data_IF_837833931222
#
_entry.id   IF_837833931222
#
_cell.length_a   1.000
_cell.length_b   1.000
_cell.length_c   1.000
_cell.angle_alpha   90.00
_cell.angle_beta   90.00
_cell.angle_gamma   90.00
#
_symmetry.space_group_name_H-M   'P 1'
#
loop_
_entity.id
_entity.type
_entity.pdbx_description
1 polymer ?
#
# COMPACT_ATOMS: atom_id res chain seq x y z
N UNK A 1 52.21 35.42 -0.66
CA UNK A 1 51.30 35.05 -1.61
C UNK A 1 50.84 33.42 -1.39
N UNK A 2 50.27 33.08 -0.75
CA UNK A 2 49.98 31.95 -0.39
C UNK A 2 48.53 31.31 -1.08
N UNK A 3 48.99 30.35 -2.17
CA UNK A 3 47.55 29.57 -2.72
C UNK A 3 46.86 29.05 -1.93
N UNK A 4 46.07 28.85 -1.24
CA UNK A 4 44.79 27.73 -0.59
C UNK A 4 44.11 27.63 -1.55
N UNK A 5 44.34 25.94 -2.57
CA UNK A 5 43.63 25.35 -3.14
C UNK A 5 42.55 24.55 -2.42
N UNK A 6 41.37 25.19 -2.14
CA UNK A 6 40.36 24.28 -1.60
C UNK A 6 40.03 22.70 -2.70
N UNK A 7 39.84 21.95 -2.13
CA UNK A 7 40.07 20.78 -2.44
C UNK A 7 38.39 19.77 -2.01
N UNK A 8 37.08 20.74 -2.84
CA UNK A 8 35.59 19.76 -2.84
C UNK A 8 36.39 18.73 -3.61
N UNK A 9 35.63 18.34 -2.42
CA UNK A 9 35.09 16.70 -1.93
C UNK A 9 33.89 16.20 -2.36
N UNK A 10 33.46 15.79 -3.98
CA UNK A 10 31.95 15.46 -4.22
C UNK A 10 31.44 14.29 -3.97
N UNK A 11 31.39 14.02 -3.13
CA UNK A 11 30.26 12.86 -2.61
C UNK A 11 29.56 12.64 -3.26
N UNK A 12 29.54 11.99 -4.50
CA UNK A 12 28.39 11.52 -5.44
C UNK A 12 27.54 10.46 -4.75
N UNK A 13 26.60 10.73 -3.81
CA UNK A 13 25.96 9.68 -3.30
C UNK A 13 25.30 9.11 -4.20
N UNK A 14 25.82 7.74 -4.85
CA UNK A 14 25.66 6.58 -6.03
C UNK A 14 24.29 6.18 -5.56
N UNK A 15 22.98 6.23 -5.29
CA UNK A 15 21.80 6.24 -5.25
C UNK A 15 21.62 4.46 -6.06
N UNK A 16 21.99 3.73 -5.42
CA UNK A 16 22.11 1.84 -5.68
C UNK A 16 20.58 1.75 -6.07
N UNK A 17 20.42 1.92 -7.22
CA UNK A 17 18.96 1.69 -7.35
C UNK A 17 18.91 -0.10 -7.48
N UNK A 18 18.56 -0.87 -5.95
CA UNK A 18 18.31 -1.91 -5.92
C UNK A 18 17.20 -2.35 -7.17
N UNK A 19 17.82 -3.12 -8.43
CA UNK A 19 17.22 -3.32 -8.95
C UNK A 19 15.89 -4.62 -8.49
N UNK A 20 14.60 -4.43 -8.90
CA UNK A 20 13.58 -5.19 -8.31
C UNK A 20 13.56 -6.73 -8.24
N UNK A 21 13.87 -6.96 -7.35
CA UNK A 21 14.43 -8.74 -7.01
C UNK A 21 13.14 -9.50 -7.65
N UNK A 22 12.90 -10.35 -8.65
CA UNK A 22 11.84 -11.57 -8.39
C UNK A 22 12.18 -12.79 -7.71
N UNK A 23 11.21 -13.34 -6.66
CA UNK A 23 11.76 -14.51 -6.01
C UNK A 23 10.25 -15.59 -5.99
N UNK A 24 11.42 -16.59 -7.33
CA UNK A 24 10.73 -17.34 -8.58
C UNK A 24 10.57 -18.48 -7.62
N UNK A 25 11.15 -18.82 -6.70
CA UNK A 25 11.27 -20.74 -6.36
C UNK A 25 10.90 -20.01 -4.69
N UNK A 26 9.87 -19.29 -4.23
CA UNK A 26 9.29 -19.47 -2.94
C UNK A 26 8.69 -20.50 -2.27
N UNK A 27 9.59 -21.02 -1.22
CA UNK A 27 8.82 -22.07 -0.57
C UNK A 27 8.43 -21.88 1.00
N UNK A 28 7.61 -22.55 1.65
CA UNK A 28 7.87 -21.92 3.62
C UNK A 28 7.46 -20.86 3.35
N UNK A 29 6.39 -20.16 2.57
CA UNK A 29 5.73 -18.69 3.07
C UNK A 29 4.80 -18.82 4.16
N UNK A 30 5.47 -18.31 4.89
CA UNK A 30 4.31 -18.05 6.14
C UNK A 30 3.99 -17.01 6.91
N UNK A 31 2.95 -16.39 7.90
CA UNK A 31 3.43 -15.75 9.01
C UNK A 31 3.91 -15.98 9.84
N UNK A 32 4.97 -15.10 10.39
CA UNK A 32 6.09 -15.51 11.64
C UNK A 32 6.39 -13.81 11.77
N UNK A 33 5.84 -13.86 13.14
CA UNK A 33 6.44 -12.86 13.55
C UNK A 33 7.77 -12.87 14.82
N UNK A 34 8.30 -11.54 14.68
CA UNK A 34 9.43 -11.42 15.51
C UNK A 34 10.20 -9.56 15.57
N UNK A 35 11.38 -9.49 16.37
CA UNK A 35 12.25 -8.33 16.07
C UNK A 35 12.95 -9.05 15.47
N UNK A 36 13.76 -7.68 14.36
CA UNK A 36 14.83 -8.46 14.11
C UNK A 36 15.61 -6.71 13.73
N UNK A 37 16.83 -7.00 14.18
CA UNK A 37 17.73 -5.77 14.07
C UNK A 37 18.94 -6.00 13.29
N UNK A 38 18.92 -4.28 12.73
CA UNK A 38 20.08 -4.29 12.53
C UNK A 38 20.77 -2.97 11.91
N UNK A 39 21.63 -2.52 12.61
CA UNK A 39 22.13 -1.14 12.90
C UNK A 39 21.89 -0.51 11.97
N UNK A 40 21.25 1.03 12.41
CA UNK A 40 21.04 1.60 13.10
C UNK A 40 19.23 1.42 13.47
N UNK A 41 18.99 0.40 12.95
CA UNK A 41 17.30 0.24 12.93
C UNK A 41 16.49 -1.41 13.44
N UNK A 42 15.46 -0.89 14.01
CA UNK A 42 15.01 -1.98 14.69
C UNK A 42 13.55 -2.24 13.39
N UNK A 43 13.31 -3.61 12.93
CA UNK A 43 12.14 -3.93 12.15
C UNK A 43 10.99 -4.73 12.77
N UNK A 44 9.71 -4.93 12.35
CA UNK A 44 9.03 -5.88 12.65
C UNK A 44 8.89 -7.07 12.04
N UNK A 45 8.91 -8.40 11.97
CA UNK A 45 8.91 -9.22 11.09
C UNK A 45 7.74 -9.69 11.30
N UNK A 46 7.18 -9.94 9.89
CA UNK A 46 5.26 -10.18 9.47
C UNK A 46 5.52 -11.70 8.91
N UNK A 47 6.58 -11.82 7.82
CA UNK A 47 6.56 -13.30 7.25
C UNK A 47 8.12 -13.86 7.25
N UNK A 48 7.99 -15.02 7.01
CA UNK A 48 9.29 -15.63 6.50
C UNK A 48 8.96 -16.80 5.41
N UNK A 49 10.02 -16.63 4.64
CA UNK A 49 9.90 -17.65 3.53
C UNK A 49 11.52 -18.12 3.03
N UNK A 50 11.62 -19.24 2.16
CA UNK A 50 12.66 -19.61 1.41
C UNK A 50 13.00 -18.96 -0.06
N UNK A 51 13.71 -19.14 -0.81
CA UNK A 51 13.49 -18.63 -1.82
C UNK A 51 15.60 -18.97 -2.57
N UNK A 52 15.50 -19.81 -3.14
CA UNK A 52 16.92 -20.90 -3.60
C UNK A 52 17.92 -21.54 -2.44
N UNK A 53 16.90 -22.21 -1.18
CA UNK A 53 17.71 -22.30 -0.07
C UNK A 53 18.15 -21.52 0.92
N UNK A 54 17.57 -20.07 0.45
CA UNK A 54 18.31 -18.78 1.72
C UNK A 54 16.75 -18.71 2.08
N UNK A 55 16.91 -17.95 3.70
CA UNK A 55 16.41 -17.84 4.55
C UNK A 55 15.82 -16.24 4.02
N UNK A 56 14.38 -15.57 4.05
CA UNK A 56 13.61 -14.52 3.86
C UNK A 56 12.99 -14.02 4.90
N UNK A 57 13.23 -12.42 5.32
CA UNK A 57 12.27 -11.79 5.99
C UNK A 57 11.36 -11.03 5.57
N UNK A 58 10.12 -10.74 5.49
CA UNK A 58 9.68 -9.99 5.15
C UNK A 58 9.39 -8.76 6.45
N UNK A 59 9.72 -8.01 6.11
CA UNK A 59 10.05 -6.70 7.24
C UNK A 59 9.35 -5.91 7.21
N UNK A 60 8.65 -5.34 8.01
CA UNK A 60 8.01 -3.59 8.28
C UNK A 60 8.78 -2.79 9.29
N UNK A 61 8.88 -1.55 8.82
CA UNK A 61 9.06 -0.38 9.59
C UNK A 61 8.02 -0.28 10.09
N UNK A 62 8.67 -0.31 11.67
CA UNK A 62 7.27 -0.14 12.51
C UNK A 62 6.67 1.41 13.02
N UNK A 63 7.74 2.49 12.75
CA UNK A 63 7.69 3.93 12.31
C UNK A 63 7.33 4.62 10.91
N UNK A 64 7.87 3.90 9.79
CA UNK A 64 7.59 4.55 8.63
C UNK A 64 6.80 3.93 8.14
N UNK A 65 6.12 2.64 8.42
CA UNK A 65 5.15 1.45 7.74
C UNK A 65 5.86 1.05 6.31
N UNK A 66 7.17 1.45 6.06
CA UNK A 66 7.98 0.62 5.12
C UNK A 66 8.24 -0.88 5.15
N UNK A 67 8.22 -1.32 4.28
CA UNK A 67 8.36 -2.96 4.09
C UNK A 67 9.50 -2.84 3.38
N UNK A 68 9.94 -3.94 3.53
CA UNK A 68 11.36 -4.99 2.25
C UNK A 68 11.33 -6.15 2.84
N UNK A 69 11.82 -7.10 1.57
CA UNK A 69 12.80 -8.06 2.04
C UNK A 69 14.06 -8.76 2.11
N UNK A 70 14.47 -9.24 3.41
CA UNK A 70 15.60 -9.23 3.24
C UNK A 70 16.11 -10.51 3.40
N UNK A 71 17.34 -11.11 3.54
CA UNK A 71 17.87 -12.10 3.88
C UNK A 71 18.06 -12.22 5.39
N UNK A 72 17.58 -13.38 6.22
CA UNK A 72 17.83 -13.13 7.48
C UNK A 72 19.13 -13.00 7.92
N UNK A 73 20.37 -13.63 7.74
CA UNK A 73 21.33 -13.60 7.58
C UNK A 73 21.98 -12.26 8.08
N UNK A 74 21.57 -10.88 7.35
CA UNK A 74 22.22 -9.76 7.57
C UNK A 74 21.46 -9.19 9.27
N UNK A 75 20.62 -10.05 9.94
CA UNK A 75 19.63 -9.54 10.94
C UNK A 75 20.76 -10.18 12.60
N UNK A 76 20.34 -9.71 13.53
CA UNK A 76 19.76 -10.02 15.20
C UNK A 76 18.34 -10.09 14.71
N UNK A 77 17.72 -11.45 15.06
CA UNK A 77 16.44 -12.15 14.75
C UNK A 77 15.78 -12.86 16.51
N UNK A 78 14.97 -12.10 16.56
CA UNK A 78 14.04 -12.60 17.91
C UNK A 78 12.75 -12.85 17.60
N UNK A 79 12.45 -14.30 17.51
CA UNK A 79 11.24 -14.95 17.55
C UNK A 79 10.16 -14.19 18.19
N UNK A 80 8.81 -14.08 18.28
CA UNK A 80 7.59 -13.08 19.13
C UNK A 80 6.56 -14.05 18.74
N UNK A 81 5.46 -14.12 19.44
CA UNK A 81 3.86 -14.54 19.23
C UNK A 81 3.56 -12.92 18.46
N UNK A 82 2.62 -12.88 17.96
CA UNK A 82 2.04 -12.03 18.04
C UNK A 82 1.32 -10.95 18.67
N UNK A 83 1.18 -11.66 19.63
CA UNK A 83 0.44 -10.52 21.43
C UNK A 83 1.60 -9.93 21.57
N UNK A 84 3.14 -10.54 21.76
CA UNK A 84 4.14 -10.42 22.28
C UNK A 84 4.58 -9.29 21.17
N UNK A 85 4.88 -9.19 20.19
CA UNK A 85 5.13 -8.35 19.05
C UNK A 85 4.06 -7.36 19.20
N UNK A 86 2.67 -7.20 18.84
CA UNK A 86 2.15 -6.12 18.92
C UNK A 86 2.09 -5.41 20.36
N UNK A 87 2.58 -5.79 21.52
CA UNK A 87 3.06 -5.19 22.66
C UNK A 87 4.56 -4.45 23.10
N UNK A 88 5.32 -4.75 21.91
CA UNK A 88 6.85 -4.56 22.45
C UNK A 88 6.62 -2.73 21.01
N UNK A 89 5.60 -3.33 20.36
CA UNK A 89 5.89 -2.08 19.03
C UNK A 89 4.53 -1.45 19.45
N UNK A 90 3.61 -1.62 20.41
CA UNK A 90 2.27 -1.00 21.05
C UNK A 90 2.41 0.88 20.78
N UNK A 91 3.40 1.37 20.80
CA UNK A 91 3.42 2.80 20.50
C UNK A 91 4.04 3.44 18.97
N UNK A 92 4.12 2.01 18.47
CA UNK A 92 4.45 2.87 16.65
C UNK A 92 3.38 2.90 15.95
N UNK A 93 3.17 3.80 14.91
CA UNK A 93 2.80 4.24 13.77
C UNK A 93 1.56 3.10 13.11
N UNK A 94 2.79 2.23 13.15
CA UNK A 94 2.08 0.70 12.50
C UNK A 94 1.02 -0.41 13.06
N UNK A 95 1.78 -0.24 14.82
CA UNK A 95 0.24 -0.93 15.42
C UNK A 95 -0.71 -0.36 15.91
N UNK A 96 -0.13 1.70 15.77
CA UNK A 96 -1.62 1.98 16.03
C UNK A 96 -2.57 2.78 15.17
N UNK A 97 -1.94 2.39 13.93
CA UNK A 97 -2.83 2.12 12.40
C UNK A 97 -3.59 0.81 12.74
N UNK A 98 -3.09 -0.35 13.01
CA UNK A 98 -3.67 -1.87 13.20
C UNK A 98 -4.66 -1.53 14.10
N UNK A 99 -4.85 -0.91 15.05
CA UNK A 99 -5.45 -1.20 16.51
C UNK A 99 -6.88 0.15 15.85
N UNK A 100 -6.26 1.27 15.07
CA UNK A 100 -7.24 2.16 14.71
C UNK A 100 -8.19 1.46 13.43
N UNK A 101 -7.69 0.83 12.78
CA UNK A 101 -8.40 -0.18 11.18
C UNK A 101 -9.47 -1.21 11.94
N UNK A 102 -9.20 -1.77 13.35
CA UNK A 102 -9.92 -2.72 13.99
C UNK A 102 -11.56 -2.27 14.97
N UNK A 103 -10.94 -1.18 15.13
CA UNK A 103 -12.15 0.26 15.92
C UNK A 103 -13.20 0.63 14.74
N UNK A 104 -12.56 0.95 13.76
CA UNK A 104 -13.70 1.31 12.75
C UNK A 104 -13.99 0.53 12.01
N UNK A 105 -13.96 -0.33 11.92
CA UNK A 105 -14.34 -1.45 10.84
C UNK A 105 -15.77 -2.38 11.59
N UNK A 106 -16.55 -1.05 11.63
CA UNK A 106 -18.40 -1.79 12.50
C UNK A 106 -19.26 -2.46 11.34
N UNK A 107 -18.63 -1.52 9.75
CA UNK A 107 -19.85 -2.01 9.09
C UNK A 107 -19.73 -3.43 7.83
N UNK A 108 -20.61 -3.80 7.92
CA UNK A 108 -20.31 -4.73 6.85
C UNK A 108 -19.04 -4.41 5.34
N UNK A 109 -19.40 -2.58 5.01
CA UNK A 109 -18.84 -2.00 3.98
C UNK A 109 -17.78 -1.15 4.44
N UNK A 110 -16.62 -0.85 3.65
CA UNK A 110 -15.89 0.07 3.85
C UNK A 110 -15.23 -0.22 5.37
N UNK A 111 -14.51 -1.63 5.80
CA UNK A 111 -13.89 -1.53 6.97
C UNK A 111 -12.49 -1.70 6.45
N UNK A 112 -11.63 -0.77 7.38
CA UNK A 112 -10.72 0.01 7.63
C UNK A 112 -10.92 1.08 7.64
N UNK A 113 -9.18 1.97 7.75
CA UNK A 113 -8.79 3.35 7.82
C UNK A 113 -9.78 3.78 6.51
N UNK A 114 -10.98 4.56 6.40
CA UNK A 114 -11.27 5.50 5.62
C UNK A 114 -10.67 6.69 5.04
N UNK A 115 -10.16 7.42 6.24
CA UNK A 115 -9.40 8.03 5.62
C UNK A 115 -7.97 8.87 6.33
N UNK A 116 -7.85 9.42 6.27
CA UNK A 116 -6.75 10.24 6.44
C UNK A 116 -6.13 11.75 7.10
N UNK A 117 -4.65 11.99 7.65
CA UNK A 117 -5.10 13.26 8.55
C UNK A 117 -3.51 14.06 7.53
N UNK A 118 -3.79 13.77 6.17
CA UNK A 118 -2.17 14.36 5.68
C UNK A 118 -1.71 15.98 6.41
N UNK A 119 -0.61 16.50 6.12
CA UNK A 119 0.09 17.92 6.59
C UNK A 119 -1.09 18.88 5.83
N UNK A 120 -0.99 18.73 4.45
CA UNK A 120 -1.16 19.31 3.36
C UNK A 120 -2.58 19.14 2.78
N UNK A 121 -3.41 19.93 1.89
CA UNK A 121 -4.82 19.58 1.24
C UNK A 121 -4.25 18.39 0.13
N UNK A 122 -5.11 17.81 0.12
CA UNK A 122 -5.27 16.76 -0.92
C UNK A 122 -5.74 15.68 -0.56
N UNK A 123 -5.34 14.26 -1.53
CA UNK A 123 -6.29 12.91 -0.97
C UNK A 123 -4.94 11.72 -1.15
N UNK A 124 -5.40 10.63 -0.45
CA UNK A 124 -4.46 9.65 -1.40
C UNK A 124 -5.35 8.70 -1.96
N UNK A 125 -4.96 8.95 -3.12
CA UNK A 125 -5.53 8.40 -4.49
C UNK A 125 -5.10 6.42 -4.37
N UNK A 126 -6.35 5.33 -4.09
CA UNK A 126 -6.27 4.66 -4.38
C UNK A 126 -7.21 3.73 -5.46
N UNK A 127 -6.53 3.07 -6.26
CA UNK A 127 -7.28 2.57 -7.21
C UNK A 127 -6.89 0.87 -7.32
N UNK A 128 -8.19 0.20 -7.59
CA UNK A 128 -8.31 -1.47 -7.34
C UNK A 128 -8.59 -2.38 -8.95
N UNK A 129 -7.74 -2.96 -8.74
CA UNK A 129 -7.17 -3.34 -9.75
C UNK A 129 -8.24 -5.16 -10.07
N UNK A 130 -9.05 -5.63 -9.68
CA UNK A 130 -10.11 -6.53 -9.88
C UNK A 130 -9.85 -7.16 -10.60
N UNK A 131 -10.31 -8.75 -10.65
CA UNK A 131 -10.41 -9.45 -11.99
C UNK A 131 -11.45 -8.60 -12.72
N UNK A 132 -10.60 -9.12 -14.26
CA UNK A 132 -11.78 -7.65 -15.40
C UNK A 132 -11.00 -8.61 -16.69
N UNK A 133 -11.26 -8.74 -17.41
CA UNK A 133 -11.05 -8.99 -18.94
C UNK A 133 -10.25 -7.13 -19.97
N UNK A 134 -11.00 -6.09 -19.24
CA UNK A 134 -10.66 -5.24 -19.78
C UNK A 134 -9.39 -4.61 -19.06
N UNK A 135 -8.52 -4.06 -20.13
CA UNK A 135 -7.07 -3.25 -20.10
C UNK A 135 -7.05 -2.16 -19.02
N UNK A 136 -6.01 -2.11 -18.84
CA UNK A 136 -5.91 -0.94 -17.71
C UNK A 136 -6.16 0.13 -17.90
N UNK A 137 -6.68 1.14 -17.31
CA UNK A 137 -7.20 2.46 -17.64
C UNK A 137 -5.62 3.62 -17.61
N UNK A 138 -4.67 3.35 -18.31
CA UNK A 138 -3.76 4.23 -18.52
C UNK A 138 -3.70 5.47 -18.86
N UNK A 139 -4.76 5.72 -19.14
CA UNK A 139 -5.12 7.23 -18.80
C UNK A 139 -4.91 7.99 -17.54
N UNK A 140 -5.33 7.30 -15.83
CA UNK A 140 -5.03 7.60 -15.08
C UNK A 140 -3.60 8.28 -14.51
N UNK A 141 -3.10 7.46 -14.85
CA UNK A 141 -1.50 7.49 -14.93
C UNK A 141 -0.45 8.27 -15.37
N UNK A 142 -1.29 8.65 -16.93
CA UNK A 142 -0.27 9.32 -17.76
C UNK A 142 -0.88 10.94 -17.40
N UNK A 143 -2.42 10.82 -16.85
CA UNK A 143 -2.44 12.45 -16.60
C UNK A 143 -2.25 13.01 -15.54
N UNK A 144 -2.32 11.85 -14.30
CA UNK A 144 -1.68 11.90 -12.79
C UNK A 144 0.25 12.77 -13.15
N UNK A 145 0.60 12.11 -13.96
CA UNK A 145 2.45 12.61 -14.09
C UNK A 145 2.38 13.38 -15.10
N UNK A 146 1.44 13.63 -15.89
CA UNK A 146 1.06 15.44 -16.83
C UNK A 146 1.13 16.63 -15.58
N UNK A 147 0.19 16.37 -14.67
CA UNK A 147 -0.18 17.19 -14.08
C UNK A 147 0.84 17.76 -12.85
N UNK A 148 1.70 16.75 -12.24
CA UNK A 148 2.75 16.60 -11.68
C UNK A 148 4.01 17.03 -11.76
N UNK A 149 5.01 16.28 -12.70
CA UNK A 149 6.10 15.99 -13.01
C UNK A 149 6.82 17.10 -12.81
N UNK A 150 6.14 18.79 -12.79
CA UNK A 150 7.05 19.73 -12.42
C UNK A 150 6.90 20.40 -10.98
N UNK A 151 6.36 19.53 -10.41
CA UNK A 151 5.94 19.61 -8.91
C UNK A 151 6.48 18.78 -7.98
N UNK A 152 6.53 17.66 -8.06
CA UNK A 152 6.59 16.47 -7.57
C UNK A 152 6.63 15.16 -7.96
N UNK A 153 7.64 14.58 -8.05
CA UNK A 153 7.64 12.83 -8.40
C UNK A 153 8.93 12.67 -7.81
N UNK A 154 8.97 10.74 -7.33
CA UNK A 154 7.48 10.24 -8.29
C UNK A 154 6.41 10.25 -7.84
N UNK A 155 5.01 10.75 -8.47
CA UNK A 155 3.65 10.86 -7.72
C UNK A 155 3.17 9.32 -7.09
N UNK A 156 3.23 9.99 -5.81
CA UNK A 156 2.36 8.65 -5.10
C UNK A 156 1.10 8.17 -5.50
N UNK A 157 0.65 6.82 -5.92
CA UNK A 157 -0.38 6.18 -5.79
C UNK A 157 -0.30 4.92 -5.16
N UNK A 158 -1.90 4.45 -4.63
CA UNK A 158 -2.16 3.05 -3.94
C UNK A 158 -2.86 2.18 -4.78
N UNK A 159 -2.39 1.10 -5.25
CA UNK A 159 -2.86 0.23 -6.28
C UNK A 159 -3.27 -1.27 -5.46
N UNK A 160 -4.19 -1.50 -5.18
CA UNK A 160 -4.89 -2.78 -4.64
C UNK A 160 -5.08 -3.80 -5.71
N UNK A 161 -4.42 -4.93 -5.74
CA UNK A 161 -4.36 -5.56 -6.67
C UNK A 161 -4.61 -7.24 -6.51
N UNK A 162 -5.19 -8.31 -7.47
CA UNK A 162 -5.43 -9.41 -6.81
C UNK A 162 -4.84 -10.22 -7.71
N UNK A 163 -4.84 -11.33 -6.98
CA UNK A 163 -3.41 -12.06 -7.45
C UNK A 163 -3.82 -13.26 -9.28
N UNK A 164 -5.42 -13.10 -9.29
CA UNK A 164 -5.85 -13.35 -10.98
C UNK A 164 -5.58 -12.22 -11.97
N UNK A 165 -6.02 -10.69 -11.11
CA UNK A 165 -5.87 -9.52 -12.51
C UNK A 165 -3.70 -9.73 -12.80
N UNK A 166 -2.68 -9.80 -11.63
CA UNK A 166 -1.67 -10.11 -11.61
C UNK A 166 -1.11 -11.20 -13.16
N UNK A 167 -2.34 -12.18 -13.16
CA UNK A 167 -1.78 -13.69 -13.62
C UNK A 167 -2.34 -12.95 -15.47
N UNK A 168 -3.68 -12.15 -15.25
CA UNK A 168 -4.01 -11.83 -16.61
C UNK A 168 -3.40 -10.74 -17.60
N UNK A 169 -2.89 -9.98 -16.72
CA UNK A 169 -2.60 -8.28 -16.84
C UNK A 169 -0.81 -8.31 -17.09
N UNK A 170 -0.20 -9.13 -17.37
CA UNK A 170 1.04 -8.92 -16.92
C UNK A 170 1.65 -8.00 -18.22
N UNK A 171 1.36 -7.57 -19.06
CA UNK A 171 1.89 -6.11 -20.15
C UNK A 171 1.43 -4.77 -19.43
N UNK A 172 0.23 -4.80 -18.59
CA UNK A 172 0.07 -3.56 -17.91
C UNK A 172 1.20 -3.99 -16.51
N UNK A 173 1.16 -5.15 -16.42
CA UNK A 173 1.96 -5.05 -14.65
C UNK A 173 3.27 -4.46 -15.20
N UNK A 174 4.01 -4.94 -16.22
CA UNK A 174 5.20 -4.42 -16.86
C UNK A 174 5.18 -3.18 -17.16
N UNK A 175 3.99 -2.42 -17.56
CA UNK A 175 3.72 -0.66 -17.77
C UNK A 175 4.20 0.13 -16.57
N UNK A 176 3.15 -0.59 -15.59
CA UNK A 176 3.07 0.27 -14.53
C UNK A 176 4.30 -0.05 -13.76
N UNK A 177 5.15 -1.43 -13.99
CA UNK A 177 6.53 -1.49 -12.95
C UNK A 177 7.71 -0.25 -13.85
N UNK A 178 7.98 -0.35 -15.72
CA UNK A 178 7.98 0.54 -15.77
C UNK A 178 7.76 2.12 -15.64
N UNK A 179 6.49 2.22 -15.43
CA UNK A 179 6.47 3.83 -14.58
C UNK A 179 6.88 4.14 -13.20
N UNK A 180 7.58 3.34 -12.59
CA UNK A 180 8.22 3.31 -11.03
C UNK A 180 9.71 3.32 -11.13
N UNK A 181 10.21 2.53 -12.08
CA UNK A 181 11.46 2.95 -12.44
C UNK A 181 11.99 4.13 -13.31
N UNK A 182 11.04 4.63 -13.92
CA UNK A 182 11.26 5.94 -14.30
C UNK A 182 11.51 7.12 -13.30
N UNK A 183 10.95 7.03 -12.01
CA UNK A 183 10.58 7.74 -11.69
C UNK A 183 9.42 8.94 -11.84
N UNK A 184 8.25 8.32 -12.40
CA UNK A 184 7.34 8.64 -12.34
C UNK A 184 5.91 9.07 -11.41
N UNK A 185 5.53 7.53 -11.46
CA UNK A 185 5.32 7.07 -10.18
C UNK A 185 5.63 6.17 -9.15
N UNK A 186 5.26 6.52 -7.78
CA UNK A 186 5.74 5.35 -6.48
C UNK A 186 4.22 4.84 -6.30
N UNK A 187 4.51 3.92 -6.58
CA UNK A 187 3.40 2.81 -6.25
C UNK A 187 3.09 2.05 -4.60
N UNK A 188 2.23 2.27 -3.99
CA UNK A 188 1.98 1.59 -2.79
C UNK A 188 1.08 0.29 -3.07
N UNK A 189 1.73 -0.97 -3.27
CA UNK A 189 1.20 -1.94 -3.46
C UNK A 189 0.18 -2.69 -2.52
N UNK A 190 -0.84 -2.48 -2.89
CA UNK A 190 -2.04 -3.01 -1.78
C UNK A 190 -2.46 -4.48 -1.82
N UNK A 191 -2.23 -5.55 -0.59
CA UNK A 191 -2.85 -7.14 -1.08
C UNK A 191 -4.46 -7.07 -1.25
N UNK A 192 -5.25 -7.22 -2.44
CA UNK A 192 -6.69 -7.20 -2.51
C UNK A 192 -7.53 -8.83 -2.83
N UNK A 193 -6.56 -9.30 -2.04
CA UNK A 193 -6.74 -10.96 -2.28
C UNK A 193 -6.47 -11.67 -3.41
N UNK A 194 -6.59 -12.81 -3.42
CA UNK A 194 -5.94 -13.84 -4.69
C UNK A 194 -7.45 -14.31 -5.41
N UNK A 195 -8.32 -14.55 -5.52
CA UNK A 195 -9.50 -14.60 -6.03
C UNK A 195 -10.47 -13.80 -6.53
N UNK A 196 -10.53 -12.67 -5.58
CA UNK A 196 -11.35 -11.89 -5.34
C UNK A 196 -12.78 -12.34 -5.80
N UNK A 197 -13.34 -13.46 -4.75
CA UNK A 197 -14.85 -14.15 -5.51
C UNK A 197 -16.02 -13.01 -5.34
N UNK A 198 -16.89 -12.98 -6.02
CA UNK A 198 -18.16 -12.74 -6.09
C UNK A 198 -19.31 -13.34 -6.80
N UNK A 199 -20.26 -13.38 -6.17
CA UNK A 199 -21.64 -13.42 -6.56
C UNK A 199 -22.82 -12.90 -6.70
N UNK A 200 -23.42 -12.20 -7.85
CA UNK A 200 -24.80 -11.63 -8.19
C UNK A 200 -25.56 -12.22 -7.18
N UNK A 201 -25.98 -13.49 -7.02
CA UNK A 201 -27.10 -14.03 -6.09
C UNK A 201 -26.66 -14.53 -4.60
N UNK A 202 -25.46 -13.86 -4.07
CA UNK A 202 -25.57 -13.91 -2.89
C UNK A 202 -25.81 -12.79 -2.31
N UNK A 203 -26.51 -12.48 -0.97
CA UNK A 203 -26.29 -11.18 -0.41
C UNK A 203 -24.87 -10.71 0.17
N UNK A 204 -24.36 -9.33 0.12
CA UNK A 204 -23.39 -8.99 0.45
C UNK A 204 -22.58 -9.82 2.11
N UNK A 205 -23.20 -9.53 2.67
CA UNK A 205 -22.87 -10.55 4.25
C UNK A 205 -22.58 -12.13 3.82
N UNK A 206 -22.15 -12.82 2.96
CA UNK A 206 -22.28 -14.27 2.60
C UNK A 206 -21.53 -13.98 1.65
N UNK A 207 -20.66 -13.07 0.79
CA UNK A 207 -19.74 -12.58 -0.56
C UNK A 207 -18.62 -12.45 -0.40
N UNK A 208 -18.10 -12.15 -1.28
CA UNK A 208 -16.41 -11.86 -1.09
C UNK A 208 -15.78 -12.99 -0.34
N UNK A 209 -14.65 -12.48 0.18
CA UNK A 209 -13.72 -13.38 1.49
C UNK A 209 -14.94 -14.04 2.56
N UNK A 210 -16.26 -12.93 2.81
CA UNK A 210 -17.48 -14.20 3.60
C UNK A 210 -17.98 -14.82 2.77
N UNK A 211 -17.97 -15.44 1.77
CA UNK A 211 -18.33 -16.95 1.71
C UNK A 211 -17.80 -18.01 2.46
N UNK A 212 -18.87 -18.78 2.35
CA UNK A 212 -18.31 -20.22 2.77
C UNK A 212 -17.31 -21.08 2.15
N UNK A 213 -16.91 -21.51 2.74
CA UNK A 213 -15.69 -21.85 2.43
C UNK A 213 -14.23 -21.46 1.43
N UNK A 214 -14.49 -20.31 1.49
CA UNK A 214 -12.81 -18.97 1.58
C UNK A 214 -11.88 -19.15 2.51
N UNK A 215 -10.68 -19.80 1.64
CA UNK A 215 -9.35 -20.07 2.61
C UNK A 215 -9.00 -18.68 2.64
N UNK A 216 -9.36 -17.69 4.03
CA UNK A 216 -8.53 -16.27 3.94
C UNK A 216 -6.86 -16.48 4.01
N UNK A 217 -6.14 -17.72 3.99
CA UNK A 217 -4.92 -17.92 4.40
C UNK A 217 -4.35 -17.94 2.83
N UNK A 218 -5.39 -18.82 1.84
CA UNK A 218 -4.58 -18.40 0.70
C UNK A 218 -5.18 -17.10 -0.27
N UNK A 219 -5.88 -16.77 0.33
CA UNK A 219 -6.20 -15.33 -0.31
C UNK A 219 -5.16 -14.37 -0.22
N UNK A 220 -4.83 -14.61 0.94
CA UNK A 220 -3.56 -13.45 1.72
C UNK A 220 -2.38 -14.31 0.98
N UNK A 221 -1.66 -15.25 1.46
CA UNK A 221 -0.44 -15.56 1.30
C UNK A 221 0.12 -15.27 -0.16
N UNK A 222 -1.15 -16.21 -1.36
CA UNK A 222 -0.76 -16.16 -2.22
C UNK A 222 -0.47 -15.31 -3.20
N UNK A 223 -1.63 -14.24 -2.93
CA UNK A 223 -1.58 -13.07 -3.26
C UNK A 223 -0.10 -12.45 -3.16
N UNK A 224 0.31 -12.25 -2.11
CA UNK A 224 1.90 -11.54 -1.44
C UNK A 224 3.06 -12.68 -2.16
N UNK A 225 2.75 -13.43 -2.08
CA UNK A 225 3.55 -14.46 -3.17
C UNK A 225 3.58 -14.14 -4.77
N UNK A 226 2.58 -14.45 -5.24
CA UNK A 226 2.16 -13.20 -6.64
C UNK A 226 3.00 -12.29 -6.77
N UNK A 227 2.91 -11.61 -6.18
CA UNK A 227 3.59 -9.97 -5.55
C UNK A 227 4.97 -10.26 -5.88
N UNK A 228 5.42 -10.82 -4.89
CA UNK A 228 7.00 -11.44 -5.00
C UNK A 228 7.26 -11.77 -6.46
N UNK A 229 6.95 -12.72 -6.87
CA UNK A 229 7.23 -13.23 -8.20
C UNK A 229 7.37 -12.60 -9.05
N UNK A 230 5.92 -11.70 -9.15
CA UNK A 230 6.31 -10.88 -10.04
C UNK A 230 7.74 -9.94 -10.04
N UNK A 231 8.07 -9.43 -8.91
CA UNK A 231 9.06 -8.33 -8.46
C UNK A 231 8.63 -7.04 -7.86
N UNK A 232 6.61 -7.27 -7.03
CA UNK A 232 6.52 -6.39 -6.41
C UNK A 232 6.63 -6.42 -5.23
N UNK A 233 6.69 -5.72 -4.32
CA UNK A 233 7.07 -5.12 -2.65
C UNK A 233 5.52 -5.09 -2.15
N UNK A 234 5.00 -6.11 -1.49
CA UNK A 234 3.81 -5.71 -0.97
C UNK A 234 3.76 -5.02 0.30
N UNK A 235 3.03 -4.10 0.37
CA UNK A 235 2.66 -3.38 1.27
C UNK A 235 2.24 -3.88 2.58
N UNK A 236 2.06 -3.31 3.67
CA UNK A 236 1.72 -3.43 4.98
C UNK A 236 -0.27 -3.35 5.14
N UNK A 237 -1.06 -2.76 3.54
CA UNK A 237 -2.23 -2.65 3.78
C UNK A 237 -2.87 -3.75 3.15
N UNK A 238 -4.02 -4.01 3.62
CA UNK A 238 -5.46 -4.99 2.39
C UNK A 238 -6.87 -4.01 2.49
N UNK A 239 -7.09 -4.52 1.33
CA UNK A 239 -7.99 -3.68 0.91
C UNK A 239 -9.30 -4.86 0.47
N UNK A 240 -10.10 -5.22 1.30
CA UNK A 240 -11.63 -6.07 1.10
C UNK A 240 -11.56 -6.41 -0.07
N UNK A 241 -11.57 -7.38 -1.20
CA UNK A 241 -13.06 -7.42 -2.07
C UNK A 241 -14.22 -6.37 -1.85
N UNK A 242 -14.80 -5.88 -2.69
CA UNK A 242 -15.45 -5.04 -2.67
C UNK A 242 -16.55 -4.26 -1.44
N UNK A 243 -15.13 -3.98 -0.70
CA UNK A 243 -15.07 -3.27 1.19
C UNK A 243 -16.02 -4.42 1.91
N UNK A 244 -15.98 -5.35 1.39
CA UNK A 244 -17.17 -6.31 2.11
C UNK A 244 -16.16 -6.76 3.08
N UNK A 245 -16.64 -7.05 4.77
CA UNK A 245 -16.47 -7.58 5.78
C UNK A 245 -16.88 -7.39 7.31
N UNK A 246 -16.47 -8.27 7.84
CA UNK A 246 -17.36 -8.41 9.31
C UNK A 246 -16.22 -8.08 10.44
N UNK A 247 -17.02 -7.74 11.44
CA UNK A 247 -15.31 -7.99 12.36
C UNK A 247 -14.45 -9.28 12.68
N UNK A 248 -15.11 -10.21 12.70
CA UNK A 248 -14.15 -11.18 12.38
C UNK A 248 -13.23 -11.47 11.67
N UNK A 249 -13.47 -11.37 10.22
CA UNK A 249 -12.58 -11.18 9.08
C UNK A 249 -11.64 -10.11 9.38
N UNK A 250 -11.72 -8.66 9.76
CA UNK A 250 -11.27 -7.95 9.81
C UNK A 250 -9.91 -8.18 11.23
N UNK A 251 -10.11 -8.94 12.27
CA UNK A 251 -9.47 -9.61 13.31
C UNK A 251 -8.54 -10.65 12.69
N UNK A 252 -8.67 -11.34 11.71
CA UNK A 252 -8.36 -12.00 10.77
C UNK A 252 -7.34 -11.66 9.79
N UNK A 253 -7.31 -10.60 9.33
CA UNK A 253 -6.42 -10.06 8.38
C UNK A 253 -5.25 -9.07 9.22
N UNK A 254 -6.00 -8.58 9.96
CA UNK A 254 -4.65 -8.00 11.43
C UNK A 254 -3.72 -8.84 12.04
N UNK A 255 -4.56 -9.89 11.97
CA UNK A 255 -3.77 -11.00 12.57
C UNK A 255 -2.39 -11.44 11.66
N UNK A 256 -2.43 -11.52 10.35
CA UNK A 256 -1.73 -11.62 9.30
C UNK A 256 -0.46 -10.40 9.50
N UNK A 257 -1.00 -9.09 10.32
CA UNK A 257 -0.11 -7.98 10.37
C UNK A 257 -0.55 -7.01 9.46
N UNK A 258 -1.64 -7.20 8.71
CA UNK A 258 -2.18 -6.38 7.71
C UNK A 258 -2.90 -5.25 8.13
N UNK A 259 -2.94 -3.90 7.54
CA UNK A 259 -3.76 -2.95 7.80
C UNK A 259 -4.59 -2.59 7.09
N UNK A 260 -6.29 -3.37 6.95
CA UNK A 260 -7.81 -2.94 6.48
C UNK A 260 -7.31 -1.41 6.02
N UNK A 261 -7.57 -1.11 4.90
CA UNK A 261 -7.67 0.38 4.47
C UNK A 261 -9.12 -0.23 3.35
N UNK A 262 -10.21 1.29 3.63
CA UNK A 262 -11.05 1.50 3.61
C UNK A 262 -11.39 2.79 2.32
N UNK A 263 -12.37 3.17 2.38
CA UNK A 263 -12.74 4.52 1.51
C UNK A 263 -13.58 5.58 2.54
N UNK A 264 -13.84 6.75 2.24
CA UNK A 264 -14.78 7.54 2.13
C UNK A 264 -15.00 8.62 1.01
N UNK A 265 -14.73 7.88 -0.12
CA UNK A 265 -15.44 8.74 -1.42
C UNK A 265 -14.57 7.97 -2.91
N UNK A 266 -15.54 7.06 -2.45
CA UNK A 266 -15.64 6.00 -3.56
C UNK A 266 -16.39 6.63 -4.76
N UNK A 267 -15.54 7.29 -6.02
CA UNK A 267 -16.01 8.01 -6.67
C UNK A 267 -16.93 7.87 -7.89
N UNK A 268 -17.03 6.33 -8.39
CA UNK A 268 -17.89 5.54 -9.18
C UNK A 268 -19.60 5.99 -8.24
N UNK A 269 -19.20 5.50 -7.05
CA UNK A 269 -20.86 5.90 -6.35
C UNK A 269 -21.51 7.24 -6.16
N UNK A 270 -20.48 8.39 -7.02
CA UNK A 270 -20.85 9.66 -6.46
C UNK A 270 -20.48 10.43 -5.63
N UNK A 271 -19.37 9.90 -4.34
CA UNK A 271 -18.99 10.62 -3.00
C UNK A 271 -17.92 11.11 -3.48
N UNK A 272 -18.49 12.54 -3.12
CA UNK A 272 -17.12 13.65 -3.40
C UNK A 272 -15.64 13.30 -2.01
N UNK A 273 -14.64 13.52 -2.57
CA UNK A 273 -13.48 13.95 -1.97
C UNK A 273 -13.38 15.12 -0.94
N UNK A 274 -12.72 15.01 0.31
CA UNK A 274 -12.26 15.96 0.55
C UNK A 274 -11.22 16.29 1.44
N UNK A 275 -10.37 17.13 1.90
CA UNK A 275 -8.71 17.12 1.88
C UNK A 275 -9.20 15.89 3.32
N UNK A 276 -7.61 15.07 2.95
CA UNK A 276 -7.63 14.06 3.54
C UNK A 276 -8.51 12.44 3.45
N UNK A 277 -8.95 12.59 2.03
CA UNK A 277 -9.71 11.13 2.18
C UNK A 277 -8.96 10.36 1.05
N UNK A 278 -9.49 9.27 1.26
CA UNK A 278 -8.92 7.79 0.47
C UNK A 278 -9.75 7.61 -0.47
N UNK A 279 -9.25 8.47 -1.63
CA UNK A 279 -10.24 8.14 -2.82
C UNK A 279 -10.33 6.76 -3.71
N UNK A 280 -11.35 5.97 -3.51
CA UNK A 280 -11.18 4.79 -4.43
C UNK A 280 -11.97 4.92 -5.71
N UNK A 281 -11.39 4.42 -6.75
CA UNK A 281 -11.68 3.91 -8.01
C UNK A 281 -10.84 2.88 -8.80
N UNK A 282 -11.55 2.38 -9.51
CA UNK A 282 -11.31 0.51 -10.38
C UNK A 282 -10.82 1.07 -11.58
N UNK A 283 -9.35 0.77 -11.89
CA UNK A 283 -8.23 1.32 -12.80
C UNK A 283 -8.48 0.25 -14.14
N UNK A 284 -9.27 -0.63 -13.88
CA UNK A 284 -9.20 -2.12 -14.45
C UNK A 284 -10.41 -2.05 -15.60
N UNK A 285 -11.20 -0.54 -15.93
CA UNK A 285 -12.12 -0.58 -17.01
C UNK A 285 -13.70 -1.12 -16.60
N UNK A 286 -13.49 -1.74 -15.10
CA UNK A 286 -14.98 -1.77 -14.59
C UNK A 286 -16.10 -0.72 -14.75
N UNK A 287 -15.47 0.23 -13.40
CA UNK A 287 -15.76 1.38 -13.62
C UNK A 287 -16.18 2.88 -14.12
N UNK A 288 -15.73 2.72 -15.43
CA UNK A 288 -15.50 4.30 -16.05
C UNK A 288 -15.87 5.30 -15.57
N UNK A 289 -17.10 5.54 -14.61
CA UNK A 289 -17.42 6.74 -14.15
C UNK A 289 -16.24 7.12 -13.22
N UNK A 290 -16.10 6.44 -12.47
CA UNK A 290 -14.71 6.79 -11.31
C UNK A 290 -13.81 7.32 -12.06
N UNK A 291 -13.26 6.52 -13.23
CA UNK A 291 -11.94 7.13 -13.90
C UNK A 291 -12.18 8.31 -14.10
N UNK A 292 -13.48 8.67 -14.91
CA UNK A 292 -14.18 10.13 -15.60
C UNK A 292 -13.50 11.19 -14.65
N UNK A 293 -14.17 10.84 -13.62
CA UNK A 293 -14.44 11.73 -12.05
C UNK A 293 -13.14 11.96 -11.51
N UNK A 294 -11.97 11.48 -11.17
CA UNK A 294 -11.24 11.44 -10.79
C UNK A 294 -10.24 12.21 -11.87
N UNK A 295 -9.85 11.71 -13.22
CA UNK A 295 -9.31 12.64 -14.38
C UNK A 295 -10.07 14.48 -14.35
N UNK A 296 -11.70 14.45 -14.12
CA UNK A 296 -11.94 15.93 -14.08
C UNK A 296 -11.51 16.49 -12.23
N UNK A 297 -11.91 15.78 -11.50
CA UNK A 297 -10.76 16.56 -10.21
C UNK A 297 -9.78 16.39 -10.51
N UNK A 298 -8.66 16.01 -10.44
CA UNK A 298 -6.90 16.28 -11.31
C UNK A 298 -7.18 17.45 -12.01
N UNK A 299 -7.88 17.72 -12.91
CA UNK A 299 -8.35 18.77 -13.67
C UNK A 299 -8.67 19.83 -13.25
N UNK A 300 -9.50 19.88 -12.02
CA UNK A 300 -10.22 21.34 -11.37
C UNK A 300 -9.25 21.79 -10.52
N UNK A 301 -7.90 20.71 -10.05
CA UNK A 301 -6.83 21.01 -9.46
C UNK A 301 -5.75 21.49 -9.96
N UNK A 302 -5.39 21.76 -10.56
CA UNK A 302 -4.04 21.79 -12.06
C UNK A 302 -3.30 23.59 -11.44
N UNK A 303 -4.33 24.10 -11.30
CA UNK A 303 -3.66 25.27 -10.56
C UNK A 303 -3.55 25.55 -8.91
N UNK A 304 -3.67 24.31 -8.19
CA UNK A 304 -3.55 24.53 -7.09
C UNK A 304 -2.37 23.32 -6.77
N UNK A 305 -2.47 22.14 -7.41
CA UNK A 305 -1.28 22.10 -7.66
C UNK A 305 0.06 22.18 -8.23
N UNK A 306 0.01 22.87 -9.45
CA UNK A 306 1.13 23.80 -9.48
C UNK A 306 1.67 25.12 -8.56
N UNK A 307 0.82 25.24 -7.90
CA UNK A 307 1.10 26.28 -6.65
C UNK A 307 1.40 25.24 -5.04
N UNK A 308 1.60 23.91 -5.06
CA UNK A 308 1.56 22.93 -4.00
C UNK A 308 0.52 23.01 -3.44
N UNK A 309 -0.30 23.38 -3.29
CA UNK A 309 -1.72 23.57 -2.69
C UNK A 309 -2.80 22.35 -2.56
N UNK A 310 -2.43 21.59 -3.25
CA UNK A 310 -3.36 20.09 -3.24
C UNK A 310 -2.02 19.24 -4.04
N UNK A 311 -1.96 18.21 -3.40
CA UNK A 311 -1.03 16.87 -3.89
C UNK A 311 -1.73 15.74 -2.98
N UNK A 312 -1.08 14.28 -4.18
CA UNK A 312 -1.09 13.37 -3.85
C UNK A 312 -0.34 12.75 -3.08
N UNK A 313 -1.17 11.95 -1.91
CA UNK A 313 -0.26 11.51 -0.44
C UNK A 313 -0.13 9.85 -0.71
N UNK A 314 1.25 9.62 -0.18
CA UNK A 314 1.32 8.36 -0.07
C UNK A 314 0.65 7.92 1.28
N UNK A 315 -0.14 6.82 1.33
CA UNK A 315 -1.19 5.97 2.11
C UNK A 315 -0.52 5.68 3.28
N UNK A 316 1.12 5.55 3.72
CA UNK A 316 1.27 5.48 4.65
C UNK A 316 1.56 6.44 5.44
N UNK A 317 1.88 7.69 4.96
CA UNK A 317 1.32 8.96 5.95
C UNK A 317 0.14 9.07 6.06
N UNK A 318 -0.70 9.02 5.34
CA UNK A 318 -2.08 9.49 5.58
C UNK A 318 -2.74 8.75 6.86
N UNK A 319 -2.18 7.61 7.31
CA UNK A 319 -2.49 6.53 8.14
C UNK A 319 -2.47 6.72 9.21
N UNK A 320 -0.83 7.51 9.45
CA UNK A 320 -0.02 7.98 10.63
C UNK A 320 -0.89 9.09 11.50
N UNK A 321 -0.96 8.59 12.74
CA UNK A 321 -1.77 9.57 13.88
C UNK A 321 -0.50 10.42 14.53
N UNK A 322 0.82 10.56 13.75
CA UNK A 322 1.85 11.54 14.55
C UNK A 322 1.69 12.88 13.31
N UNK A 323 1.50 12.75 12.23
CA UNK A 323 0.48 14.15 11.52
C UNK A 323 -0.30 14.85 12.48
N UNK A 324 -1.55 14.05 13.24
CA UNK A 324 -2.60 15.02 13.79
C UNK A 324 -1.05 15.82 14.77
N UNK A 325 -1.06 15.80 15.76
CA UNK A 325 -0.01 16.12 16.99
C UNK A 325 0.41 17.39 16.59
N UNK A 326 1.11 17.65 15.45
CA UNK A 326 1.89 18.69 15.48
C UNK A 326 1.26 19.85 14.69
N UNK A 327 -0.44 19.56 13.70
CA UNK A 327 -1.17 20.85 13.39
C UNK A 327 -2.03 21.50 14.36
N UNK A 328 -1.93 20.70 16.31
CA UNK A 328 -2.68 21.57 16.71
C UNK A 328 -2.03 22.58 17.27
N UNK A 329 -0.36 22.14 17.52
CA UNK A 329 0.68 23.08 17.94
C UNK A 329 1.03 24.22 16.88
N UNK A 330 0.45 24.16 16.27
CA UNK A 330 0.11 25.71 15.33
C UNK A 330 -0.25 26.71 15.13
N UNK A 331 -1.67 26.49 15.87
CA UNK A 331 -2.58 27.28 16.39
C UNK A 331 -2.98 27.98 17.86
N UNK A 332 -1.55 28.12 18.40
CA UNK A 332 -1.52 28.69 20.10
C UNK A 332 -0.65 30.33 19.25
#
# INVERSE_FOLDING_TARGET
MKRLFLLILLISSAIISRAQTNYLNITNYKVYYGWAHRAPQDWMIIRQFENNDRNFLFLVNPQTLETKIDEAVFYDVKPMTLAVARAYFRTTPYIKAIDKAEKQSKNLQDAGIESGLPKETGISLTADLCPSHRPLDRIIFTDIYKEFQKVETPVPVALSITGVWMRQHQQDLQWLKQLQKEHEIYITWINHSFNHRVSAKLPLKENFLLEAGTDINYEVLETEKAMLKNGLLPSVFFRFPGLVSDQQLVYKITDFGLIPIGTDAWLAKGQASQPGSIVLIHANGNEPVGVNDFINLLKSKTQSIAKKQWLLYDLRESVDEEFETDSSKVKQ
#
